data_IF_974486774824
#
_entry.id   IF_974486774824
#
_cell.length_a   1.000
_cell.length_b   1.000
_cell.length_c   1.000
_cell.angle_alpha   90.00
_cell.angle_beta   90.00
_cell.angle_gamma   90.00
#
_symmetry.space_group_name_H-M   'P 1'
#
loop_
_entity.id
_entity.type
_entity.pdbx_description
1 polymer ?
#
# COMPACT_ATOMS: atom_id res chain seq x y z
N UNK A 1 -13.47 0.90 -7.91
CA UNK A 1 -12.27 2.28 -7.41
C UNK A 1 -11.16 1.62 -7.82
N UNK A 2 -9.99 2.55 -9.00
CA UNK A 2 -8.92 1.91 -9.09
C UNK A 2 -7.81 2.36 -8.20
N UNK A 3 -6.69 1.58 -8.65
CA UNK A 3 -5.40 1.94 -7.56
C UNK A 3 -4.94 3.33 -8.25
N UNK A 4 -4.63 4.03 -7.80
CA UNK A 4 -3.73 5.40 -7.82
C UNK A 4 -3.01 5.72 -6.86
N UNK A 5 -1.62 5.44 -6.57
CA UNK A 5 -1.04 5.35 -5.42
C UNK A 5 0.93 5.83 -5.96
N UNK A 6 1.43 6.50 -5.12
CA UNK A 6 2.66 6.87 -5.51
C UNK A 6 3.11 6.64 -4.23
N UNK A 7 4.62 6.15 -4.14
CA UNK A 7 5.45 6.17 -3.08
C UNK A 7 6.64 6.89 -3.37
N UNK A 8 7.46 7.63 -2.22
CA UNK A 8 8.72 8.27 -2.74
C UNK A 8 10.11 6.47 -2.09
N UNK A 9 10.32 6.22 -2.82
CA UNK A 9 11.69 5.07 -2.25
C UNK A 9 12.95 5.76 -1.67
N UNK A 10 13.36 4.87 -0.69
CA UNK A 10 14.46 4.62 0.22
C UNK A 10 15.14 5.90 0.31
N UNK A 11 15.95 6.55 -1.72
CA UNK A 11 16.93 6.86 -2.09
C UNK A 11 16.55 8.24 -2.35
N UNK A 12 15.24 8.92 -1.62
CA UNK A 12 14.87 10.11 -2.16
C UNK A 12 14.91 10.72 -3.36
N UNK A 13 15.25 10.06 -4.24
CA UNK A 13 14.96 10.78 -5.43
C UNK A 13 14.42 9.71 -6.80
N UNK A 14 13.89 8.72 -6.47
CA UNK A 14 12.98 8.19 -6.67
C UNK A 14 11.34 7.90 -6.18
N UNK A 15 10.53 8.41 -7.73
CA UNK A 15 8.99 8.04 -7.63
C UNK A 15 8.37 6.68 -7.56
N UNK A 16 7.52 6.31 -7.12
CA UNK A 16 7.46 5.10 -7.65
C UNK A 16 5.81 5.35 -7.76
N UNK A 17 4.55 5.01 -8.86
CA UNK A 17 3.86 5.17 -8.96
C UNK A 17 3.18 4.03 -9.45
N UNK A 18 1.61 3.10 -9.04
CA UNK A 18 1.19 2.22 -8.93
C UNK A 18 -0.38 2.32 -9.75
N UNK A 19 -0.25 2.03 -10.85
CA UNK A 19 -1.77 2.29 -11.34
C UNK A 19 -2.12 0.69 -11.60
N UNK A 20 -3.75 0.51 -11.56
CA UNK A 20 -4.58 -0.62 -11.80
C UNK A 20 -4.65 -0.51 -13.58
N UNK A 21 -4.45 -1.84 -14.54
CA UNK A 21 -4.76 -1.83 -15.22
C UNK A 21 -5.48 -2.94 -15.83
N UNK A 22 -6.68 -3.46 -15.95
CA UNK A 22 -7.47 -4.02 -16.35
C UNK A 22 -7.67 -5.32 -14.75
N UNK A 23 -8.21 -6.64 -14.95
CA UNK A 23 -8.87 -7.33 -13.46
C UNK A 23 -7.43 -7.93 -13.07
N UNK A 24 -6.26 -7.76 -13.06
CA UNK A 24 -5.16 -8.55 -12.75
C UNK A 24 -3.87 -7.82 -13.31
N UNK A 25 -3.69 -6.62 -13.58
CA UNK A 25 -2.34 -6.28 -13.76
C UNK A 25 -2.22 -4.49 -12.92
N UNK A 26 -1.11 -4.85 -12.53
CA UNK A 26 -0.47 -3.37 -12.14
C UNK A 26 0.75 -2.98 -13.22
N UNK A 27 0.00 -1.36 -13.19
CA UNK A 27 1.54 -0.36 -14.10
C UNK A 27 2.13 0.29 -12.63
N UNK A 28 3.64 -0.28 -12.65
CA UNK A 28 4.20 0.64 -12.03
C UNK A 28 4.97 1.71 -12.93
N UNK A 29 4.89 2.57 -12.43
CA UNK A 29 5.97 4.10 -13.28
C UNK A 29 6.93 4.08 -12.19
N UNK A 30 8.34 4.70 -12.84
CA UNK A 30 9.10 5.44 -12.07
C UNK A 30 9.69 6.18 -12.63
N UNK A 31 9.58 7.06 -11.59
CA UNK A 31 10.32 8.81 -12.17
C UNK A 31 11.62 8.84 -10.92
N UNK A 32 12.49 9.34 -11.99
CA UNK A 32 14.21 9.87 -10.95
C UNK A 32 14.19 11.20 -11.36
N UNK A 33 13.86 11.81 -9.72
CA UNK A 33 14.26 13.41 -9.99
C UNK A 33 15.07 13.75 -10.26
N UNK A 34 16.13 12.89 -10.14
CA UNK A 34 17.70 13.73 -10.21
C UNK A 34 17.93 14.09 -11.57
N UNK A 35 17.27 13.04 -12.80
CA UNK A 35 17.40 13.52 -14.32
C UNK A 35 15.90 13.94 -14.82
N UNK A 36 14.96 14.45 -13.93
CA UNK A 36 13.52 14.08 -14.80
C UNK A 36 13.12 13.57 -15.54
N UNK A 37 13.19 12.31 -15.25
CA UNK A 37 12.69 11.30 -16.14
C UNK A 37 11.83 10.08 -15.74
N UNK A 38 11.46 9.71 -16.54
CA UNK A 38 10.80 8.25 -16.63
C UNK A 38 11.35 7.37 -16.98
N UNK A 39 11.32 6.41 -16.56
CA UNK A 39 11.92 4.83 -16.97
C UNK A 39 10.83 4.21 -17.15
N UNK A 40 11.30 3.28 -18.45
CA UNK A 40 9.95 2.29 -18.92
C UNK A 40 9.26 1.72 -17.70
N UNK A 41 7.82 2.01 -17.85
CA UNK A 41 7.04 1.15 -17.33
C UNK A 41 6.84 -0.37 -17.26
N UNK A 42 6.60 -0.93 -16.33
CA UNK A 42 6.73 -2.38 -15.89
C UNK A 42 5.46 -2.78 -15.34
N UNK A 43 4.76 -3.85 -16.55
CA UNK A 43 3.58 -4.38 -15.97
C UNK A 43 3.39 -5.97 -15.28
N UNK A 44 3.12 -5.40 -14.03
CA UNK A 44 2.66 -6.50 -13.22
C UNK A 44 1.52 -7.41 -13.33
N UNK A 45 1.49 -8.90 -14.10
CA UNK A 45 0.39 -9.60 -14.06
C UNK A 45 0.16 -10.17 -13.68
N UNK A 46 -0.92 -11.10 -13.58
CA UNK A 46 -1.27 -12.35 -12.77
C UNK A 46 -1.62 -12.06 -11.34
N UNK A 47 -1.80 -10.84 -10.83
CA UNK A 47 -2.27 -10.15 -10.02
C UNK A 47 -3.79 -10.66 -9.65
N UNK A 48 -3.82 -10.82 -7.82
CA UNK A 48 -5.36 -11.21 -7.73
C UNK A 48 -6.46 -9.44 -7.32
N UNK A 49 -7.73 -10.18 -7.67
CA UNK A 49 -8.49 -9.02 -8.35
C UNK A 49 -9.07 -7.90 -7.19
N UNK A 50 -8.47 -8.11 -6.25
CA UNK A 50 -8.94 -7.49 -5.10
C UNK A 50 -7.72 -6.37 -5.22
N UNK A 51 -6.35 -6.24 -5.21
CA UNK A 51 -5.54 -5.32 -5.31
C UNK A 51 -6.07 -4.49 -6.05
N UNK A 52 -7.00 -4.08 -6.81
CA UNK A 52 -7.09 -2.94 -7.36
C UNK A 52 -7.99 -2.06 -6.87
N UNK A 53 -8.34 -2.42 -5.68
CA UNK A 53 -9.57 -1.91 -4.52
C UNK A 53 -8.42 -1.34 -3.78
N UNK A 54 -6.57 -1.65 -4.15
CA UNK A 54 -5.66 -0.72 -3.07
C UNK A 54 -6.19 0.67 -2.90
N UNK A 55 -5.43 0.83 -1.89
CA UNK A 55 -6.43 1.97 -1.07
C UNK A 55 -5.02 2.92 -0.73
N UNK A 56 -4.00 2.54 -0.18
CA UNK A 56 -2.62 3.10 0.07
C UNK A 56 -1.34 2.75 0.37
N UNK A 57 -0.68 3.42 -0.49
CA UNK A 57 0.73 2.32 -0.46
C UNK A 57 1.51 3.16 0.43
N UNK A 58 3.15 2.45 1.26
CA UNK A 58 4.09 2.89 2.21
C UNK A 58 5.28 2.56 1.93
N UNK A 59 6.46 2.97 2.17
CA UNK A 59 7.75 2.39 1.81
C UNK A 59 7.85 1.94 2.84
N UNK A 60 8.58 0.88 3.36
CA UNK A 60 9.54 0.30 4.53
C UNK A 60 10.61 1.08 3.97
N UNK A 61 11.53 1.87 4.77
CA UNK A 61 12.59 2.58 4.60
C UNK A 61 13.89 1.81 4.89
N UNK A 62 13.42 0.74 5.48
CA UNK A 62 14.77 -0.22 6.19
C UNK A 62 14.95 -1.01 4.68
N UNK A 63 13.74 -1.79 4.20
CA UNK A 63 13.85 -2.59 3.40
C UNK A 63 13.75 -2.30 1.97
N UNK A 64 12.84 -1.41 1.63
CA UNK A 64 12.56 -0.44 0.44
C UNK A 64 11.38 -1.07 -0.16
N UNK A 65 10.64 -2.45 0.97
CA UNK A 65 9.56 -2.63 0.05
C UNK A 65 8.31 -1.57 0.07
N UNK A 66 7.50 -1.79 -0.62
CA UNK A 66 6.07 -1.24 -0.57
C UNK A 66 5.26 -1.90 -0.22
N UNK A 67 4.34 -1.38 0.69
CA UNK A 67 2.89 -2.08 1.23
C UNK A 67 2.05 -1.56 0.85
N UNK A 68 1.17 -2.22 0.28
CA UNK A 68 -0.02 -1.98 -0.54
C UNK A 68 -1.57 -2.78 0.36
N UNK A 69 -2.24 -1.70 0.90
CA UNK A 69 -3.56 -2.16 1.69
C UNK A 69 -4.58 -2.29 0.23
N UNK A 70 -4.98 -3.24 0.70
CA UNK A 70 -6.38 -3.60 -0.26
C UNK A 70 -7.53 -3.47 0.47
N UNK A 71 -8.90 -3.91 0.01
CA UNK A 71 -10.06 -4.35 1.00
C UNK A 71 -9.88 -5.34 1.86
N UNK A 72 -9.06 -6.38 1.33
CA UNK A 72 -9.24 -7.10 2.19
C UNK A 72 -8.12 -8.21 2.85
N UNK A 73 -6.37 -7.88 1.97
CA UNK A 73 -5.21 -7.80 1.98
C UNK A 73 -4.27 -7.14 2.45
N UNK A 74 -3.28 -6.83 2.67
CA UNK A 74 -1.88 -6.64 2.97
C UNK A 74 -1.09 -7.40 1.34
N UNK A 75 -0.66 -6.51 0.48
CA UNK A 75 0.11 -6.27 -0.26
C UNK A 75 1.66 -6.20 -0.55
N UNK A 76 2.23 -6.99 -0.54
CA UNK A 76 3.70 -5.73 -0.61
C UNK A 76 4.68 -6.40 -2.34
N UNK A 77 4.96 -5.32 -2.49
CA UNK A 77 5.93 -4.94 -3.59
C UNK A 77 7.04 -4.42 -3.69
N UNK A 78 8.03 -5.74 -4.27
CA UNK A 78 9.30 -5.18 -4.43
C UNK A 78 9.84 -4.58 -5.38
N UNK A 79 10.36 -3.41 -5.39
CA UNK A 79 10.73 -2.84 -6.77
C UNK A 79 12.25 -3.30 -7.20
N UNK A 80 12.69 -3.88 -6.65
CA UNK A 80 13.85 -4.89 -6.88
C UNK A 80 13.77 -5.71 -7.88
N UNK A 81 12.69 -6.92 -8.03
CA UNK A 81 12.76 -7.77 -8.68
C UNK A 81 11.23 -7.71 -9.54
N UNK A 82 10.39 -6.57 -9.38
CA UNK A 82 9.12 -6.07 -9.74
C UNK A 82 8.46 -7.19 -9.40
N UNK A 83 8.00 -7.87 -8.29
CA UNK A 83 7.64 -9.22 -7.39
C UNK A 83 6.23 -8.12 -6.87
N UNK A 84 5.12 -8.42 -6.92
CA UNK A 84 3.91 -8.54 -5.22
C UNK A 84 3.77 -9.54 -4.84
N UNK A 85 3.65 -10.13 -3.38
CA UNK A 85 2.72 -11.06 -2.82
C UNK A 85 1.75 -10.60 -2.05
N UNK A 86 0.78 -11.31 -1.87
CA UNK A 86 0.15 -11.30 -1.30
C UNK A 86 0.34 -11.54 0.35
N UNK A 87 -0.03 -11.02 1.54
CA UNK A 87 0.14 -11.37 2.85
C UNK A 87 -1.09 -11.76 3.27
N UNK A 88 -1.14 -11.55 4.63
CA UNK A 88 -1.96 -11.37 5.90
C UNK A 88 -3.77 -10.78 5.21
N UNK A 89 -4.38 -11.40 5.38
CA UNK A 89 -5.83 -10.78 5.61
C UNK A 89 -6.12 -10.01 6.56
N UNK A 90 -6.87 -8.86 6.21
CA UNK A 90 -7.11 -7.76 7.59
C UNK A 90 -8.46 -8.04 7.87
N UNK A 91 -8.64 -8.94 8.67
CA UNK A 91 -10.17 -9.09 9.49
C UNK A 91 -10.94 -7.73 9.90
N UNK A 92 -12.56 -8.42 9.53
CA UNK A 92 -13.33 -7.12 9.67
C UNK A 92 -13.23 -6.10 10.54
N UNK A 93 -12.84 -6.41 12.37
CA UNK A 93 -12.85 -5.48 13.24
C UNK A 93 -11.30 -4.86 13.44
N UNK A 94 -10.32 -4.98 12.56
CA UNK A 94 -8.97 -4.33 12.56
C UNK A 94 -8.90 -3.22 11.78
N UNK A 95 -9.51 -3.26 10.95
CA UNK A 95 -9.69 -1.62 10.29
C UNK A 95 -11.07 -1.63 10.03
N UNK A 96 -11.90 -1.17 10.21
CA UNK A 96 -13.49 -0.75 10.46
C UNK A 96 -13.51 0.13 9.66
N UNK A 97 -12.49 1.20 9.28
CA UNK A 97 -12.64 2.26 7.96
C UNK A 97 -11.71 2.02 7.37
N UNK A 98 -12.13 1.28 5.72
CA UNK A 98 -11.25 0.88 5.17
C UNK A 98 -10.79 1.89 4.07
N UNK A 99 -11.88 2.88 3.57
CA UNK A 99 -11.61 3.77 2.33
C UNK A 99 -11.21 5.08 2.92
N UNK A 100 -10.35 5.37 3.15
CA UNK A 100 -9.33 6.13 3.54
C UNK A 100 -9.14 7.36 4.41
N UNK A 101 -7.42 7.36 5.07
CA UNK A 101 -7.73 7.79 6.39
C UNK A 101 -6.50 8.38 6.62
N UNK A 102 -5.16 7.91 6.32
CA UNK A 102 -3.88 8.31 6.31
C UNK A 102 -3.17 6.74 6.46
N UNK A 103 -2.00 6.82 5.99
CA UNK A 103 -1.28 5.92 6.20
C UNK A 103 0.48 6.16 6.18
N UNK A 104 1.04 5.64 7.59
CA UNK A 104 2.69 6.09 7.23
C UNK A 104 3.08 5.13 7.85
N UNK A 105 4.33 5.02 7.25
CA UNK A 105 5.43 3.94 8.60
C UNK A 105 6.14 4.48 9.36
N UNK A 106 6.05 4.36 10.74
CA UNK A 106 6.61 4.61 12.25
C UNK A 106 7.88 3.63 12.14
N UNK A 107 9.06 4.46 11.91
CA UNK A 107 10.26 3.69 11.75
C UNK A 107 10.77 3.15 13.22
N UNK A 108 10.20 4.18 14.34
CA UNK A 108 10.91 3.79 15.25
C UNK A 108 10.19 1.87 16.02
N UNK A 109 9.42 1.99 15.63
CA UNK A 109 8.41 0.55 15.77
C UNK A 109 8.32 -0.57 15.03
N UNK A 110 9.04 0.07 13.51
CA UNK A 110 9.10 -0.48 12.44
C UNK A 110 7.45 -1.02 12.19
N UNK A 111 6.31 -0.66 12.30
CA UNK A 111 4.98 -0.94 12.03
C UNK A 111 4.48 0.40 10.59
N UNK A 112 3.47 -0.03 9.89
CA UNK A 112 2.81 0.88 9.46
C UNK A 112 1.14 1.03 10.07
N UNK A 113 0.99 2.13 10.52
CA UNK A 113 -0.22 2.97 10.89
C UNK A 113 -1.00 3.39 9.71
N UNK A 114 -2.45 3.24 9.97
CA UNK A 114 -3.80 3.64 9.57
C UNK A 114 -4.10 4.37 10.54
N UNK A 115 -5.00 5.36 9.87
CA UNK A 115 -5.67 6.25 11.06
C UNK A 115 -6.60 7.19 10.52
N UNK A 116 -8.45 6.36 10.73
CA UNK A 116 -9.53 6.91 10.66
C UNK A 116 -10.14 6.06 9.20
N UNK A 117 -10.93 7.04 9.04
CA UNK A 117 -11.66 6.93 7.01
C UNK A 117 -13.06 6.52 7.22
N UNK A 118 -13.82 6.29 5.80
CA UNK A 118 -14.65 5.54 5.67
C UNK A 118 -14.94 4.18 5.74
N UNK A 119 -16.25 3.73 6.50
CA UNK A 119 -17.00 2.08 6.52
C UNK A 119 -17.17 1.78 5.29
N UNK A 120 -17.22 0.50 5.16
CA UNK A 120 -18.05 -0.08 3.79
C UNK A 120 -19.25 0.09 3.71
N UNK A 121 -20.14 1.03 4.31
CA UNK A 121 -21.15 1.98 4.22
C UNK A 121 -21.05 3.61 3.33
N UNK A 122 -19.77 4.09 3.05
CA UNK A 122 -19.62 4.98 3.30
C UNK A 122 -19.92 6.33 4.38
N UNK A 123 -20.02 5.90 5.32
CA UNK A 123 -20.26 6.69 6.73
C UNK A 123 -18.58 6.76 7.00
N UNK A 124 -18.97 8.04 7.72
CA UNK A 124 -16.87 8.42 8.03
C UNK A 124 -17.33 7.80 9.40
N UNK A 125 -16.40 6.88 9.65
CA UNK A 125 -16.28 6.42 11.14
C UNK A 125 -15.52 7.53 12.58
N UNK A 126 -17.01 7.61 13.37
CA UNK A 126 -16.76 8.75 14.42
C UNK A 126 -15.93 8.41 15.19
N UNK A 127 -15.13 6.88 14.95
CA UNK A 127 -14.55 6.25 15.70
C UNK A 127 -12.56 6.43 14.94
N UNK A 128 -11.53 7.40 15.54
CA UNK A 128 -10.68 7.13 14.72
C UNK A 128 -9.65 6.67 15.56
N UNK A 129 -9.83 5.02 15.21
CA UNK A 129 -9.23 4.02 15.41
C UNK A 129 -7.73 3.92 14.74
N UNK A 130 -6.66 3.85 15.57
CA UNK A 130 -5.44 3.52 14.82
C UNK A 130 -5.05 1.64 14.19
N UNK A 131 -5.16 1.89 13.10
CA UNK A 131 -4.58 -0.12 12.94
C UNK A 131 -3.21 0.23 12.95
N UNK A 132 -2.48 -0.90 13.07
CA UNK A 132 -1.41 -1.42 13.03
C UNK A 132 -0.91 -2.37 12.47
N UNK A 133 -0.17 -3.00 10.77
CA UNK A 133 -0.20 -3.63 10.42
C UNK A 133 2.04 -3.89 10.97
N UNK A 134 2.42 -4.70 11.32
CA UNK A 134 3.48 -4.96 11.23
C UNK A 134 4.18 -6.26 10.11
N UNK A 135 5.17 -5.58 9.48
CA UNK A 135 6.17 -6.20 8.67
C UNK A 135 6.73 -7.56 8.99
N UNK A 136 7.21 -7.46 9.92
CA UNK A 136 8.06 -8.79 11.15
C UNK A 136 6.99 -9.78 10.87
N UNK A 137 5.88 -10.01 11.62
CA UNK A 137 5.30 -10.76 12.16
C UNK A 137 4.14 -11.08 11.14
N UNK A 138 3.76 -10.17 9.53
CA UNK A 138 2.69 -9.97 8.71
C UNK A 138 1.51 -9.98 9.48
N UNK A 139 1.49 -9.22 10.84
CA UNK A 139 0.71 -9.63 11.56
C UNK A 139 -0.09 -7.87 11.57
N UNK A 140 -1.29 -7.80 11.85
CA UNK A 140 -2.49 -6.57 12.42
C UNK A 140 -3.21 -6.52 13.54
N UNK A 141 -2.65 -5.22 14.58
CA UNK A 141 -3.21 -4.82 15.39
C UNK A 141 -4.12 -3.70 15.63
N UNK A 142 -4.85 -3.59 16.66
CA UNK A 142 -5.87 -2.78 17.08
C UNK A 142 -5.49 -1.61 18.30
N UNK A 143 -5.55 -0.50 18.45
CA UNK A 143 -5.43 0.38 19.78
C UNK A 143 -6.67 1.48 19.32
#
# INVERSE_FOLDING_TARGET
IYLFVGVAATDNKTVITLKGEGNSTIRANTYDITSDSWKPAISLTGLPIDIRQAMRAVVDPNTGLVYINSDMYMHVFDPRDNTVKRTTSIEGNIMPTRKFAGVAYLKSRQKIIYMGGLSGSLMYGLNMDISEYSPQTEGWAIW
#
